data_IF_861755819770
#
_entry.id   IF_861755819770
#
_cell.length_a   1.000
_cell.length_b   1.000
_cell.length_c   1.000
_cell.angle_alpha   90.00
_cell.angle_beta   90.00
_cell.angle_gamma   90.00
#
_symmetry.space_group_name_H-M   'P 1'
#
loop_
_entity.id
_entity.type
_entity.pdbx_description
1 polymer ?
#
# COMPACT_ATOMS: atom_id res chain seq x y z
N UNK A 1 2.71 -8.98 -18.76
CA UNK A 1 1.93 -8.70 -17.82
C UNK A 1 2.83 -8.71 -16.54
N UNK A 2 3.05 -7.98 -15.69
CA UNK A 2 3.85 -8.36 -14.34
C UNK A 2 3.25 -8.52 -13.23
N UNK A 3 3.25 -9.96 -12.58
CA UNK A 3 2.87 -10.13 -11.19
C UNK A 3 3.67 -10.37 -9.83
N UNK A 4 5.00 -10.14 -10.58
CA UNK A 4 6.29 -9.13 -9.97
C UNK A 4 6.76 -8.63 -10.76
N UNK A 5 7.72 -7.24 -10.04
CA UNK A 5 8.47 -6.35 -10.44
C UNK A 5 9.64 -6.11 -9.99
N UNK A 6 10.76 -5.62 -10.17
CA UNK A 6 11.86 -4.91 -9.52
C UNK A 6 11.83 -3.68 -9.73
N UNK A 7 12.07 -3.01 -8.62
CA UNK A 7 12.11 -1.43 -8.27
C UNK A 7 13.16 -1.07 -6.97
N UNK A 8 14.08 -0.22 -7.75
CA UNK A 8 15.43 -0.42 -6.41
C UNK A 8 15.50 -1.76 -6.11
N UNK A 9 15.96 -1.94 -5.00
CA UNK A 9 16.50 -2.90 -4.30
C UNK A 9 15.46 -3.82 -3.36
N UNK A 10 13.84 -4.04 -4.35
CA UNK A 10 13.11 -4.57 -3.57
C UNK A 10 12.63 -5.09 -4.44
N UNK A 11 11.20 -6.80 -4.20
CA UNK A 11 10.58 -6.89 -5.48
C UNK A 11 9.34 -6.43 -4.93
N UNK A 12 8.26 -5.77 -5.52
CA UNK A 12 7.06 -5.48 -5.43
C UNK A 12 6.33 -6.91 -6.22
N UNK A 13 5.07 -6.98 -5.57
CA UNK A 13 3.95 -7.96 -5.78
C UNK A 13 2.62 -6.97 -6.38
N UNK A 14 2.34 -7.36 -7.39
CA UNK A 14 1.42 -6.50 -8.31
C UNK A 14 -0.19 -7.62 -7.88
N UNK A 15 -0.13 -7.99 -6.66
CA UNK A 15 -1.06 -9.00 -6.19
C UNK A 15 -3.05 -8.70 -6.97
N UNK A 16 -3.32 -7.69 -6.95
CA UNK A 16 -4.75 -7.44 -7.55
C UNK A 16 -4.59 -5.99 -8.02
N UNK A 17 -5.25 -5.78 -8.98
CA UNK A 17 -5.74 -4.15 -9.68
C UNK A 17 -7.20 -3.77 -8.79
N UNK A 18 -7.79 -4.26 -8.22
CA UNK A 18 -8.90 -3.72 -7.33
C UNK A 18 -8.62 -3.05 -6.22
N UNK A 19 -9.48 -1.88 -5.72
CA UNK A 19 -8.83 -0.49 -5.47
C UNK A 19 -10.35 -0.03 -4.73
N UNK A 20 -10.25 0.29 -3.49
CA UNK A 20 -11.81 1.24 -2.60
C UNK A 20 -11.53 2.19 -2.98
N UNK A 21 -10.67 2.82 -3.95
CA UNK A 21 -10.21 4.39 -4.49
C UNK A 21 -9.83 4.67 -5.28
N UNK A 22 -10.85 5.70 -5.98
CA UNK A 22 -10.88 6.08 -7.30
C UNK A 22 -9.52 7.20 -7.71
N UNK A 23 -8.49 7.32 -6.68
CA UNK A 23 -7.75 8.69 -6.33
C UNK A 23 -7.00 9.32 -7.43
N UNK A 24 -7.53 10.81 -7.64
CA UNK A 24 -7.11 11.77 -8.63
C UNK A 24 -5.60 11.43 -9.61
N UNK A 25 -4.87 10.77 -8.23
CA UNK A 25 -3.52 10.97 -8.27
C UNK A 25 -2.98 9.47 -8.80
N UNK A 26 -3.46 9.04 -9.02
CA UNK A 26 -3.97 7.53 -9.13
C UNK A 26 -3.45 7.16 -10.80
N UNK A 27 -2.08 6.89 -10.72
CA UNK A 27 -0.95 7.07 -12.28
C UNK A 27 -1.64 5.61 -13.03
N UNK A 28 -2.16 4.51 -12.51
CA UNK A 28 -2.78 3.35 -13.44
C UNK A 28 -3.41 3.78 -14.42
N UNK A 29 -4.33 4.42 -14.37
CA UNK A 29 -5.33 5.08 -15.60
C UNK A 29 -3.82 5.95 -16.88
N UNK A 30 -3.75 7.11 -16.10
CA UNK A 30 -2.52 7.84 -16.82
C UNK A 30 -1.48 6.88 -17.65
N UNK A 31 -1.22 6.52 -16.69
CA UNK A 31 0.13 5.68 -17.13
C UNK A 31 -0.24 4.41 -18.22
N UNK A 32 -1.39 4.03 -18.47
CA UNK A 32 -2.17 3.10 -19.05
C UNK A 32 -1.45 1.64 -18.47
N UNK A 33 -1.76 1.52 -17.29
CA UNK A 33 -1.11 0.14 -16.48
C UNK A 33 0.31 -0.18 -16.53
N UNK A 34 0.72 0.50 -17.52
CA UNK A 34 1.88 0.47 -17.31
C UNK A 34 2.90 1.19 -15.48
N UNK A 35 4.24 0.68 -15.15
CA UNK A 35 5.07 1.25 -14.15
C UNK A 35 6.80 1.05 -14.88
N UNK A 36 7.04 1.89 -15.31
CA UNK A 36 8.86 1.83 -15.39
C UNK A 36 8.86 0.60 -16.46
N UNK A 37 8.56 0.69 -17.40
CA UNK A 37 8.86 -0.63 -18.62
C UNK A 37 7.77 -2.20 -18.07
N UNK A 38 7.31 -2.13 -16.61
CA UNK A 38 6.31 -3.12 -16.42
C UNK A 38 4.88 -2.96 -17.05
N UNK A 39 3.92 -4.08 -17.41
CA UNK A 39 2.64 -3.51 -17.36
C UNK A 39 2.50 -4.38 -16.52
N UNK A 40 1.28 -3.43 -15.43
CA UNK A 40 0.69 -4.02 -14.53
C UNK A 40 -0.57 -4.53 -14.29
N UNK A 41 -1.09 -4.38 -15.35
CA UNK A 41 -2.66 -4.99 -15.66
C UNK A 41 -3.05 -6.51 -16.08
N UNK A 42 -3.52 -6.39 -14.64
CA UNK A 42 -4.22 -8.41 -14.37
C UNK A 42 -5.12 -8.62 -15.18
N UNK A 43 -4.61 -9.90 -15.92
CA UNK A 43 -5.48 -9.91 -17.00
C UNK A 43 -6.73 -11.21 -15.43
N UNK A 44 -5.73 -11.86 -14.63
CA UNK A 44 -6.41 -12.50 -13.80
C UNK A 44 -5.62 -11.85 -12.41
N UNK A 45 -6.15 -12.27 -10.94
CA UNK A 45 -5.46 -11.73 -9.95
C UNK A 45 -4.63 -13.20 -9.64
N UNK A 46 -3.28 -12.94 -9.32
CA UNK A 46 -2.40 -14.15 -9.24
C UNK A 46 -2.60 -15.33 -7.99
N UNK A 47 -2.54 -16.74 -8.33
CA UNK A 47 -2.41 -17.49 -6.91
C UNK A 47 -1.33 -17.05 -5.97
N UNK A 48 -1.23 -17.05 -4.39
CA UNK A 48 -0.29 -17.45 -3.63
C UNK A 48 1.11 -17.86 -4.19
N UNK A 49 0.74 -19.18 -4.62
CA UNK A 49 1.68 -20.31 -5.36
C UNK A 49 2.30 -19.44 -6.64
N UNK A 50 0.92 -18.92 -7.35
CA UNK A 50 1.86 -18.15 -9.10
C UNK A 50 2.81 -16.86 -8.39
N UNK A 51 2.55 -16.18 -7.28
CA UNK A 51 3.18 -15.14 -6.78
C UNK A 51 4.61 -15.82 -6.15
N UNK A 52 4.69 -16.77 -5.64
CA UNK A 52 5.84 -17.41 -5.14
C UNK A 52 6.64 -18.15 -5.35
N UNK A 53 6.59 -18.73 -6.65
CA UNK A 53 7.11 -19.00 -7.66
C UNK A 53 7.92 -17.89 -8.71
N UNK A 54 6.97 -17.11 -8.84
CA UNK A 54 7.67 -15.59 -9.36
C UNK A 54 8.47 -15.07 -8.34
N UNK A 55 8.49 -15.17 -7.28
CA UNK A 55 9.63 -14.39 -5.84
C UNK A 55 10.99 -14.71 -5.82
N UNK A 56 10.58 -16.41 -6.02
CA UNK A 56 12.03 -17.44 -6.14
C UNK A 56 12.77 -17.27 -5.07
N UNK A 57 13.34 -16.65 -4.78
CA UNK A 57 14.49 -15.98 -3.63
C UNK A 57 14.06 -14.64 -2.81
N UNK A 58 13.39 -14.67 -1.67
CA UNK A 58 13.33 -13.46 -0.70
C UNK A 58 14.09 -12.66 -0.42
N UNK A 59 15.08 -13.31 0.01
CA UNK A 59 16.40 -12.77 0.80
C UNK A 59 17.51 -11.87 -0.40
N UNK A 60 16.89 -12.13 -1.97
CA UNK A 60 17.59 -11.37 -2.46
C UNK A 60 17.48 -9.79 -2.48
N UNK A 61 16.34 -9.61 -1.63
CA UNK A 61 16.25 -8.12 -1.86
C UNK A 61 16.11 -7.52 -0.61
N UNK A 62 16.05 -6.04 -0.08
CA UNK A 62 15.52 -5.48 0.71
C UNK A 62 14.14 -6.16 1.00
N UNK A 63 13.44 -5.68 0.36
CA UNK A 63 11.72 -6.24 0.87
C UNK A 63 11.39 -7.13 0.04
N UNK A 64 9.98 -8.00 0.33
CA UNK A 64 9.12 -7.93 -0.81
C UNK A 64 8.05 -7.32 -0.24
N UNK A 65 7.65 -6.14 -1.82
CA UNK A 65 6.55 -4.89 -0.70
C UNK A 65 4.93 -5.36 -1.64
N UNK A 66 3.55 -5.47 -0.92
CA UNK A 66 3.25 -5.48 -1.39
C UNK A 66 2.42 -4.24 -2.25
N UNK A 67 2.54 -3.79 -3.16
CA UNK A 67 2.14 -2.67 -3.78
C UNK A 67 1.94 -2.70 -5.57
N UNK A 68 1.14 -2.27 -5.68
CA UNK A 68 0.45 -2.18 -7.72
C UNK A 68 -0.15 -1.59 -7.39
N UNK A 69 -0.86 -1.61 -9.04
CA UNK A 69 -2.36 -0.93 -9.07
C UNK A 69 -3.62 -1.07 -9.11
N UNK A 70 -3.38 -1.80 -7.59
CA UNK A 70 -4.59 -2.34 -6.61
C UNK A 70 -4.59 -2.09 -4.48
N UNK A 71 -5.87 -2.56 -3.97
CA UNK A 71 -4.94 -2.22 -2.65
C UNK A 71 -5.18 -3.78 -2.20
N UNK A 72 -4.10 -4.01 -1.42
CA UNK A 72 -3.42 -5.48 -1.86
C UNK A 72 -4.00 -5.93 -0.51
N UNK A 73 -4.33 -5.56 0.50
CA UNK A 73 -5.27 -5.72 1.56
C UNK A 73 -6.65 -6.40 1.01
N UNK A 74 -7.13 -5.62 -0.32
CA UNK A 74 -8.25 -6.69 -0.62
C UNK A 74 -7.98 -7.93 -0.42
N UNK A 75 -6.99 -8.67 -0.89
CA UNK A 75 -6.54 -10.30 -0.68
C UNK A 75 -5.68 -10.48 0.73
N UNK A 76 -6.38 -9.99 1.64
CA UNK A 76 -5.80 -10.70 3.04
C UNK A 76 -5.10 -11.71 2.91
N UNK A 77 -5.80 -13.03 2.29
CA UNK A 77 -5.56 -14.73 3.23
C UNK A 77 -4.58 -14.80 2.05
N UNK A 78 -4.43 -14.19 0.17
CA UNK A 78 -3.47 -14.68 -0.16
C UNK A 78 -2.08 -13.92 0.05
N UNK A 79 -1.89 -12.64 0.91
CA UNK A 79 -0.98 -11.56 1.00
C UNK A 79 -0.23 -12.64 2.68
N UNK A 80 -1.09 -12.89 3.37
CA UNK A 80 -0.75 -13.50 5.10
C UNK A 80 0.29 -14.98 4.25
N UNK A 81 -0.50 -15.92 3.09
CA UNK A 81 0.06 -16.83 2.85
C UNK A 81 1.56 -16.38 2.34
N UNK A 82 1.96 -15.68 1.41
CA UNK A 82 2.88 -15.58 0.76
C UNK A 82 3.91 -14.82 2.10
N UNK A 83 3.40 -13.96 2.45
CA UNK A 83 4.34 -13.85 3.69
C UNK A 83 5.01 -14.51 5.08
N UNK A 84 4.26 -15.10 5.33
CA UNK A 84 4.76 -16.49 6.42
C UNK A 84 5.81 -16.93 4.93
N UNK A 85 5.10 -17.35 4.10
CA UNK A 85 6.60 -17.98 2.92
C UNK A 85 7.94 -16.97 2.64
N UNK A 86 7.68 -15.84 2.75
CA UNK A 86 8.64 -15.35 2.63
C UNK A 86 9.85 -15.10 3.77
N UNK A 87 8.65 -14.75 5.06
CA UNK A 87 9.78 -14.67 6.29
C UNK A 87 10.31 -16.44 6.42
N UNK A 88 9.44 -17.31 6.21
CA UNK A 88 10.19 -18.51 6.02
C UNK A 88 11.74 -18.81 4.94
N UNK A 89 11.95 -18.16 3.93
CA UNK A 89 12.69 -18.13 2.99
C UNK A 89 14.12 -16.61 3.60
N UNK A 90 13.79 -16.32 4.49
CA UNK A 90 14.45 -15.57 4.99
C UNK A 90 14.55 -13.37 4.58
N UNK A 91 13.41 -13.37 3.97
CA UNK A 91 12.95 -12.11 3.45
C UNK A 91 12.24 -11.18 4.24
N UNK A 92 11.80 -9.74 3.96
CA UNK A 92 11.11 -9.26 4.91
C UNK A 92 9.85 -8.85 3.96
N UNK A 93 8.51 -8.53 4.58
CA UNK A 93 7.57 -7.85 3.89
C UNK A 93 7.26 -6.51 4.21
N UNK A 94 7.18 -6.01 3.17
CA UNK A 94 6.38 -4.43 3.63
C UNK A 94 4.99 -4.21 2.54
N UNK A 95 4.26 -3.35 3.07
CA UNK A 95 2.94 -3.34 2.90
C UNK A 95 2.59 -1.83 2.31
N UNK A 96 1.89 -1.87 0.96
CA UNK A 96 1.55 0.20 0.47
C UNK A 96 0.37 -0.28 0.94
N UNK A 97 -0.53 0.99 1.47
CA UNK A 97 -1.97 0.26 1.41
C UNK A 97 -2.71 1.76 1.48
N UNK A 98 -3.77 1.98 1.08
CA UNK A 98 -5.15 3.04 1.45
C UNK A 98 -4.84 2.66 2.63
N UNK A 99 -5.13 1.74 4.10
CA UNK A 99 -5.53 2.21 5.14
C UNK A 99 -7.50 1.22 5.17
N UNK A 100 -7.78 1.23 4.14
CA UNK A 100 -9.50 0.77 3.92
C UNK A 100 -9.55 -0.64 4.43
N UNK A 101 -8.73 -0.96 5.04
CA UNK A 101 -8.85 -3.28 5.12
C UNK A 101 -9.62 -3.11 6.30
N UNK A 102 -9.83 -2.54 7.29
CA UNK A 102 -10.80 -2.19 8.60
C UNK A 102 -12.48 -2.13 8.01
N UNK A 103 -12.73 -1.37 7.50
CA UNK A 103 -13.96 -1.19 6.62
C UNK A 103 -14.15 -1.98 5.37
N UNK A 104 -13.29 -2.45 4.89
CA UNK A 104 -13.81 -3.50 3.67
C UNK A 104 -14.38 -4.72 4.91
N UNK A 105 -13.22 -5.23 5.75
CA UNK A 105 -13.64 -6.58 6.49
C UNK A 105 -14.84 -6.58 7.37
N UNK A 106 -15.25 -5.46 7.45
CA UNK A 106 -15.96 -4.85 8.98
C UNK A 106 -15.37 -5.46 10.06
N UNK A 107 -13.97 -5.31 10.61
CA UNK A 107 -13.61 -6.11 11.69
C UNK A 107 -12.15 -5.40 11.59
N UNK A 108 -11.44 -5.55 13.12
CA UNK A 108 -9.91 -5.08 13.25
C UNK A 108 -8.99 -6.03 12.74
N UNK A 109 -8.62 -6.18 11.07
CA UNK A 109 -7.65 -7.14 10.49
C UNK A 109 -6.04 -7.04 11.25
N UNK A 110 -5.95 -5.36 11.89
CA UNK A 110 -4.20 -5.37 12.38
C UNK A 110 -3.33 -6.83 13.14
N UNK A 111 -4.36 -6.87 14.15
CA UNK A 111 -3.64 -8.25 14.80
C UNK A 111 -3.27 -9.69 13.86
N UNK A 112 -3.82 -9.69 12.86
CA UNK A 112 -3.30 -10.62 11.73
C UNK A 112 -1.90 -10.24 11.07
N UNK A 113 -1.71 -9.15 10.89
CA UNK A 113 0.02 -8.48 10.20
C UNK A 113 0.18 -8.88 11.07
N UNK A 114 0.35 -9.30 12.31
CA UNK A 114 1.38 -9.83 13.30
C UNK A 114 2.55 -10.50 13.44
N UNK A 115 3.75 -10.55 13.18
CA UNK A 115 4.98 -11.62 12.49
C UNK A 115 4.92 -11.71 11.00
N UNK A 116 4.01 -10.70 10.50
CA UNK A 116 3.76 -11.41 8.61
C UNK A 116 4.23 -10.02 7.85
N UNK A 117 3.78 -8.65 8.55
CA UNK A 117 4.25 -7.50 8.01
C UNK A 117 5.87 -6.80 8.91
N UNK A 118 6.62 -6.27 8.30
CA UNK A 118 7.51 -5.72 8.91
C UNK A 118 6.92 -4.00 8.35
N UNK A 119 6.66 -4.04 7.46
CA UNK A 119 6.53 -2.56 7.35
C UNK A 119 5.27 -2.47 7.20
N UNK A 120 4.26 -1.28 6.99
CA UNK A 120 3.45 -0.63 6.50
C UNK A 120 3.54 0.79 6.25
N UNK A 121 3.14 1.35 4.64
CA UNK A 121 2.98 2.58 4.49
C UNK A 121 1.41 3.09 4.05
N UNK A 122 0.83 4.06 4.79
CA UNK A 122 -0.26 4.35 4.60
C UNK A 122 -0.80 5.13 3.96
N UNK A 123 -1.46 5.76 3.08
CA UNK A 123 -1.69 6.31 2.52
C UNK A 123 -2.86 7.36 2.81
N UNK A 124 -2.42 8.80 3.19
CA UNK A 124 -3.30 9.82 3.96
C UNK A 124 -3.42 10.89 3.15
N UNK A 125 -2.66 11.39 2.13
CA UNK A 125 -2.46 12.49 1.28
C UNK A 125 -3.37 14.01 1.64
N UNK A 126 -4.36 13.77 2.99
CA UNK A 126 -4.90 15.00 2.89
C UNK A 126 -4.76 15.27 4.71
N UNK A 127 -5.68 15.95 4.94
CA UNK A 127 -5.53 17.07 6.29
C UNK A 127 -6.80 16.40 6.84
N UNK A 128 -8.48 17.13 5.85
CA UNK A 128 -9.37 16.39 6.64
C UNK A 128 -10.09 15.72 5.87
N UNK A 129 -11.35 14.75 5.96
CA UNK A 129 -12.36 14.17 5.92
C UNK A 129 -13.06 14.47 4.30
N UNK A 130 -13.30 15.68 4.09
CA UNK A 130 -13.37 16.51 2.62
C UNK A 130 -12.44 17.04 1.99
N UNK A 131 -10.89 16.96 2.06
CA UNK A 131 -9.98 16.93 1.18
C UNK A 131 -10.12 15.85 0.79
N UNK A 132 -9.60 14.68 2.07
CA UNK A 132 -9.69 13.11 1.41
C UNK A 132 -10.41 12.02 0.61
N UNK A 133 -12.09 12.83 0.72
CA UNK A 133 -12.83 11.93 -0.30
C UNK A 133 -12.95 13.08 -1.60
N UNK A 134 -12.51 14.49 -1.81
CA UNK A 134 -12.12 14.98 -2.92
C UNK A 134 -10.87 13.89 -3.96
N UNK A 135 -10.05 14.33 -2.32
CA UNK A 135 -8.89 13.49 -3.27
C UNK A 135 -8.39 12.11 -3.98
N UNK A 136 -9.22 11.21 -2.38
CA UNK A 136 -8.72 9.22 -2.95
C UNK A 136 -10.64 9.53 -3.71
N UNK A 137 -11.51 9.67 -3.44
CA UNK A 137 -12.87 8.74 -3.76
C UNK A 137 -13.29 8.10 -3.66
N UNK A 138 -12.95 7.95 -2.09
CA UNK A 138 -13.18 6.36 -1.51
C UNK A 138 -14.49 5.90 -1.53
N UNK A 139 -14.69 4.48 -1.91
CA UNK A 139 -16.33 4.16 -2.26
C UNK A 139 -16.94 4.17 -0.58
N UNK A 140 -16.53 4.00 0.55
CA UNK A 140 -17.20 4.20 1.63
C UNK A 140 -17.37 6.16 2.25
N UNK A 141 -16.73 6.84 1.27
CA UNK A 141 -17.39 8.10 1.80
C UNK A 141 -16.79 8.67 2.68
N UNK A 142 -16.94 9.84 3.21
CA UNK A 142 -16.12 10.74 4.28
C UNK A 142 -15.22 10.19 5.64
N UNK A 143 -16.33 9.06 5.96
CA UNK A 143 -15.51 8.41 6.99
C UNK A 143 -14.33 7.54 6.72
N UNK A 144 -14.35 7.42 5.49
CA UNK A 144 -12.51 6.71 5.38
C UNK A 144 -11.66 7.44 6.15
N UNK A 145 -11.42 8.94 6.06
CA UNK A 145 -10.42 9.57 6.65
C UNK A 145 -9.92 9.02 7.85
N UNK A 146 -10.87 8.94 8.86
CA UNK A 146 -11.26 8.66 10.37
C UNK A 146 -10.74 6.93 10.70
N UNK A 147 -10.90 6.60 9.39
CA UNK A 147 -10.54 5.21 9.49
C UNK A 147 -9.77 4.75 9.14
N UNK A 148 -9.14 5.26 8.37
CA UNK A 148 -7.66 5.03 7.56
C UNK A 148 -6.36 5.99 8.88
N UNK A 149 -6.99 6.92 9.74
CA UNK A 149 -5.89 7.40 10.78
C UNK A 149 -6.21 6.70 11.67
N UNK A 150 -7.11 5.83 11.93
CA UNK A 150 -7.79 4.77 13.66
C UNK A 150 -7.03 3.16 12.77
N UNK A 151 -7.08 3.41 11.72
CA UNK A 151 -5.79 1.59 10.77
C UNK A 151 -4.97 2.38 11.35
N UNK A 152 -4.03 3.27 10.65
CA UNK A 152 -2.68 3.64 11.38
C UNK A 152 -1.96 3.76 12.78
N UNK A 153 -3.02 4.02 13.79
CA UNK A 153 -2.96 3.99 15.07
C UNK A 153 -2.84 2.59 15.44
N UNK A 154 -3.91 1.33 15.27
CA UNK A 154 -4.22 -0.22 15.26
C UNK A 154 -2.83 -0.80 14.85
N UNK A 155 -2.26 -0.53 13.59
CA UNK A 155 -1.17 -0.73 12.70
C UNK A 155 -0.12 -0.84 13.90
N UNK A 156 0.35 -0.19 14.61
CA UNK A 156 1.57 0.23 15.66
C UNK A 156 1.48 -0.69 17.20
N UNK A 157 0.15 -1.42 16.79
CA UNK A 157 0.51 -2.60 17.93
C UNK A 157 0.93 -3.91 17.38
N UNK A 158 0.90 -4.12 16.30
CA UNK A 158 1.38 -5.14 15.94
C UNK A 158 2.39 -4.85 14.65
N UNK A 159 2.55 -4.27 14.15
CA UNK A 159 3.78 -3.77 12.93
C UNK A 159 4.74 -3.20 13.35
N UNK A 160 6.07 -3.54 13.06
CA UNK A 160 6.86 -2.83 13.50
C UNK A 160 6.95 -1.61 13.32
N UNK A 161 7.20 -1.29 11.92
CA UNK A 161 7.47 -0.48 11.07
C UNK A 161 5.87 0.48 10.67
N UNK A 162 5.37 1.45 10.88
CA UNK A 162 4.33 2.32 10.66
C UNK A 162 4.26 3.71 10.12
N UNK A 163 4.46 3.76 8.99
CA UNK A 163 4.32 5.28 8.59
C UNK A 163 3.38 6.24 7.57
N UNK A 164 2.80 6.57 8.06
CA UNK A 164 1.88 7.64 7.03
C UNK A 164 2.55 8.07 5.93
N UNK A 165 2.15 7.95 4.80
CA UNK A 165 2.63 8.82 3.69
C UNK A 165 1.58 9.76 3.12
N UNK A 166 1.98 11.07 2.56
CA UNK A 166 1.71 12.24 1.64
C UNK A 166 2.28 12.03 0.77
N UNK A 167 1.69 12.72 -0.51
CA UNK A 167 2.21 13.40 -2.03
C UNK A 167 2.25 14.63 -1.79
N UNK A 168 3.56 15.27 -2.44
CA UNK A 168 3.80 16.75 -2.44
C UNK A 168 2.97 17.25 -2.97
N UNK A 169 1.14 17.70 -3.70
CA UNK A 169 0.88 18.43 -4.00
C UNK A 169 0.88 19.67 -3.64
N UNK A 170 0.90 20.03 -2.74
CA UNK A 170 1.36 21.63 -2.53
C UNK A 170 2.24 21.72 -1.17
N UNK A 171 2.67 22.68 -0.38
CA UNK A 171 3.55 22.34 0.73
C UNK A 171 2.55 22.59 2.29
N UNK A 172 1.33 22.66 2.08
CA UNK A 172 0.59 22.69 2.78
C UNK A 172 -0.02 21.10 3.56
N UNK A 173 -0.29 20.26 2.57
CA UNK A 173 -1.06 19.00 2.53
C UNK A 173 0.30 18.35 3.67
N UNK A 174 1.61 18.27 3.47
CA UNK A 174 2.30 17.39 4.18
C UNK A 174 2.66 17.99 5.55
N UNK A 175 2.59 19.20 5.66
CA UNK A 175 2.42 19.98 6.99
C UNK A 175 1.58 19.42 7.55
N UNK A 176 0.46 19.19 7.24
CA UNK A 176 -0.91 19.30 8.07
C UNK A 176 -0.83 17.31 8.59
N UNK A 177 -0.36 16.17 7.27
CA UNK A 177 -0.23 15.06 7.81
C UNK A 177 0.74 15.17 8.71
N UNK A 178 1.68 15.28 8.48
CA UNK A 178 3.27 15.37 9.38
C UNK A 178 2.54 15.61 10.90
N UNK A 179 1.57 16.90 11.15
CA UNK A 179 0.95 16.37 12.75
C UNK A 179 -0.10 15.29 12.97
N UNK A 180 -0.50 15.10 12.05
CA UNK A 180 -1.32 13.88 11.99
C UNK A 180 -0.50 12.57 12.43
N UNK A 181 0.02 12.30 11.98
CA UNK A 181 1.15 11.53 12.20
C UNK A 181 1.88 11.14 13.53
N UNK A 182 2.78 12.52 13.60
CA UNK A 182 3.17 12.61 15.26
C UNK A 182 2.40 12.87 16.39
N UNK A 183 0.60 12.69 16.12
CA UNK A 183 -0.20 12.57 17.16
C UNK A 183 -0.57 11.24 17.37
N UNK A 184 -0.60 10.24 16.24
CA UNK A 184 -0.57 9.07 16.42
C UNK A 184 0.31 8.42 16.93
N UNK A 185 1.71 9.22 17.20
CA UNK A 185 3.23 8.65 17.47
C UNK A 185 3.83 7.51 16.25
N UNK A 186 3.69 8.01 14.60
CA UNK A 186 3.90 6.96 13.81
C UNK A 186 4.82 7.65 12.65
N UNK A 187 5.47 7.28 12.23
CA UNK A 187 6.66 7.61 10.95
C UNK A 187 5.72 8.29 9.76
N UNK A 188 6.53 9.65 9.18
CA UNK A 188 6.11 9.97 8.43
C UNK A 188 6.71 10.34 7.03
N UNK A 189 6.19 10.14 5.45
CA UNK A 189 7.24 10.52 4.54
C UNK A 189 6.60 11.75 3.41
N UNK A 190 7.14 12.55 3.29
CA UNK A 190 6.14 12.87 1.71
C UNK A 190 7.09 12.06 0.90
N UNK A 191 6.26 12.16 -0.29
CA UNK A 191 6.30 11.22 -1.84
C UNK A 191 5.84 12.48 -2.51
N UNK A 192 7.16 12.50 -3.74
CA UNK A 192 6.71 13.09 -5.09
C UNK A 192 4.90 12.66 -5.83
N UNK A 193 4.76 13.47 -6.37
CA UNK A 193 3.63 13.45 -7.20
C UNK A 193 3.89 13.18 -8.20
N UNK A 194 3.36 12.17 -9.12
CA UNK A 194 4.21 11.49 -10.50
C UNK A 194 2.77 11.87 -11.53
N UNK A 195 3.29 12.65 -12.33
CA UNK A 195 2.45 12.82 -13.22
C UNK A 195 2.33 12.43 -15.22
N UNK A 196 3.85 12.76 -15.29
CA UNK A 196 4.13 12.42 -16.16
C UNK A 196 4.84 11.17 -16.30
N UNK A 197 5.00 10.03 -17.60
CA UNK A 197 5.08 8.70 -17.30
C UNK A 197 6.68 8.57 -17.66
N UNK A 198 7.08 8.01 -16.88
CA UNK A 198 8.57 7.79 -16.36
C UNK A 198 9.02 5.96 -16.74
N UNK A 199 10.13 6.40 -17.45
CA UNK A 199 10.71 5.23 -18.50
C UNK A 199 11.47 4.31 -18.00
N UNK A 200 11.66 4.73 -16.72
CA UNK A 200 12.88 3.89 -15.67
C UNK A 200 13.08 4.50 -14.03
#
# INVERSE_FOLDING_TARGET
MAIVYKYDNSLYVNLTNRCTAACTFCIKNKWHGHFRGHNLRLKKEPSPEEVIAAIKKPSKYDAIVFCGYGEPLLRLDALKQIAAWVHEHGGKVRVNTSGHANLVYRRDITPELAGLVDAISISLNATSARRYTLLHRPVFGPKSFNAVIDFARRCKKHVPEVTLTCISFNEKDPAGCRRIARRIGVAFRVRPYLDEYENS
#
